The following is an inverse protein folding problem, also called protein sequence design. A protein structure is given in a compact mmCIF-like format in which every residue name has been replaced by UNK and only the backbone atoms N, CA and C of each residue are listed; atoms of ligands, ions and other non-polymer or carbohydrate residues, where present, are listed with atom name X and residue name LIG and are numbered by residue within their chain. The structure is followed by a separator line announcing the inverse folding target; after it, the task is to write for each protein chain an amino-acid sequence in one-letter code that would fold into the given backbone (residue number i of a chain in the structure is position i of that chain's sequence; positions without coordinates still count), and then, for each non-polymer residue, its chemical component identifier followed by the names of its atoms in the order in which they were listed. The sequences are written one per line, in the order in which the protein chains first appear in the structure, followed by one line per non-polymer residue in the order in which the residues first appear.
data_IF_035716517909
#
_entry.id   IF_035716517909
#
_cell.length_a   1.000
_cell.length_b   1.000
_cell.length_c   1.000
_cell.angle_alpha   90.00
_cell.angle_beta   90.00
_cell.angle_gamma   90.00
#
_symmetry.space_group_name_H-M   'P 1'
#
loop_
_entity.id
_entity.type
_entity.pdbx_description
1 polymer ?
#
# COMPACT_ATOMS: atom_id res chain seq x y z
N UNK A 1 54.61 -27.65 -96.79
CA UNK A 1 56.04 -27.00 -96.61
C UNK A 1 56.13 -27.36 -95.39
N UNK A 2 57.27 -27.86 -95.26
CA UNK A 2 59.31 -28.71 -94.89
C UNK A 2 59.42 -27.78 -93.37
N UNK A 3 59.56 -29.22 -92.90
CA UNK A 3 60.80 -29.87 -92.58
C UNK A 3 61.71 -28.84 -91.46
N UNK A 4 62.05 -29.81 -90.25
CA UNK A 4 63.21 -29.79 -90.23
C UNK A 4 62.85 -30.67 -88.63
N UNK A 5 64.36 -31.51 -88.95
CA UNK A 5 64.88 -32.66 -87.86
C UNK A 5 65.37 -31.66 -86.46
N UNK A 6 66.07 -32.65 -85.78
CA UNK A 6 66.25 -33.65 -84.82
C UNK A 6 66.80 -33.11 -83.46
N UNK A 7 66.39 -34.54 -82.98
CA UNK A 7 67.15 -35.12 -81.21
C UNK A 7 68.23 -33.69 -80.24
N UNK A 8 68.42 -34.38 -79.61
CA UNK A 8 69.57 -35.04 -78.84
C UNK A 8 68.61 -35.05 -76.95
N UNK A 9 69.44 -36.03 -76.54
CA UNK A 9 69.86 -36.82 -75.35
C UNK A 9 69.56 -35.61 -74.00
N UNK A 10 69.00 -36.07 -72.88
CA UNK A 10 69.80 -36.46 -71.63
C UNK A 10 68.92 -35.96 -70.30
N UNK A 11 68.85 -36.98 -69.17
CA UNK A 11 68.94 -36.90 -67.51
C UNK A 11 67.98 -35.88 -66.90
N UNK A 12 66.77 -36.77 -66.38
CA UNK A 12 67.25 -36.36 -64.38
C UNK A 12 66.33 -37.21 -63.98
N UNK A 13 66.51 -37.64 -62.91
CA UNK A 13 65.40 -38.24 -61.72
C UNK A 13 64.44 -37.03 -61.29
N UNK A 14 63.62 -38.19 -60.15
CA UNK A 14 63.09 -37.65 -59.31
C UNK A 14 62.64 -36.57 -58.73
N UNK A 15 61.36 -36.08 -58.66
CA UNK A 15 60.20 -35.51 -57.69
C UNK A 15 59.18 -34.98 -57.86
N UNK A 16 57.92 -35.69 -57.72
CA UNK A 16 56.91 -34.61 -57.65
C UNK A 16 55.78 -35.50 -57.30
N UNK A 17 55.79 -35.42 -55.75
CA UNK A 17 54.41 -35.08 -55.00
C UNK A 17 53.24 -35.95 -55.17
N UNK A 18 52.76 -35.99 -53.68
CA UNK A 18 51.23 -36.96 -53.80
C UNK A 18 49.88 -36.12 -53.82
N UNK A 19 48.96 -36.98 -53.63
CA UNK A 19 47.87 -35.98 -54.06
C UNK A 19 46.91 -35.59 -52.97
N UNK A 20 45.47 -34.73 -53.71
CA UNK A 20 44.60 -34.53 -53.00
C UNK A 20 43.29 -35.55 -52.52
N UNK A 21 43.44 -36.34 -51.72
CA UNK A 21 42.04 -37.10 -51.49
C UNK A 21 41.08 -36.74 -51.09
N UNK A 22 39.84 -36.36 -51.61
CA UNK A 22 38.72 -35.65 -51.07
C UNK A 22 38.09 -37.20 -50.09
N UNK A 23 37.80 -36.55 -49.11
CA UNK A 23 37.17 -37.26 -47.71
C UNK A 23 35.37 -38.11 -48.05
N UNK A 24 34.71 -38.96 -47.42
CA UNK A 24 34.05 -40.08 -47.46
C UNK A 24 32.72 -39.15 -46.83
N UNK A 25 31.46 -39.43 -47.62
CA UNK A 25 30.63 -38.29 -47.00
C UNK A 25 29.19 -39.63 -46.14
N UNK A 26 30.02 -40.71 -44.81
CA UNK A 26 29.41 -41.49 -44.73
C UNK A 26 29.40 -41.39 -42.89
N UNK A 27 29.91 -40.62 -41.87
CA UNK A 27 29.96 -40.07 -40.83
C UNK A 27 28.37 -39.29 -40.48
N UNK A 28 28.49 -38.48 -41.83
CA UNK A 28 27.69 -37.42 -41.71
C UNK A 28 26.31 -37.54 -41.33
N UNK A 29 25.98 -38.78 -41.96
CA UNK A 29 23.99 -39.35 -41.92
C UNK A 29 23.69 -39.93 -40.83
N UNK A 30 24.76 -40.50 -39.83
CA UNK A 30 24.59 -40.98 -38.86
C UNK A 30 24.28 -40.01 -37.38
N UNK A 31 25.28 -39.06 -37.95
CA UNK A 31 25.42 -37.67 -36.57
C UNK A 31 23.86 -37.07 -37.49
N UNK A 32 23.52 -36.92 -38.69
CA UNK A 32 22.84 -36.11 -38.84
C UNK A 32 20.96 -37.17 -37.73
N UNK A 33 21.19 -38.05 -38.29
CA UNK A 33 20.12 -38.79 -37.32
C UNK A 33 20.09 -39.14 -35.93
N UNK A 34 21.53 -39.22 -35.04
CA UNK A 34 21.53 -38.54 -34.06
C UNK A 34 20.95 -37.42 -33.72
N UNK A 35 21.63 -36.34 -33.88
CA UNK A 35 20.61 -34.90 -34.14
C UNK A 35 19.36 -34.68 -33.90
N UNK A 36 18.63 -35.94 -35.04
CA UNK A 36 17.14 -35.83 -34.89
C UNK A 36 16.74 -36.17 -33.87
N UNK A 37 17.13 -37.52 -33.41
CA UNK A 37 16.53 -38.15 -32.27
C UNK A 37 17.03 -37.68 -31.22
N UNK A 38 17.55 -37.14 -30.86
CA UNK A 38 18.08 -36.05 -29.76
C UNK A 38 17.19 -34.48 -29.48
N UNK A 39 16.80 -33.77 -30.94
CA UNK A 39 16.14 -32.99 -31.26
C UNK A 39 14.49 -33.50 -30.55
N UNK A 40 13.97 -34.64 -31.18
CA UNK A 40 12.70 -34.91 -30.78
C UNK A 40 12.88 -35.95 -29.42
N UNK A 41 13.44 -36.27 -28.82
CA UNK A 41 13.40 -36.03 -27.45
C UNK A 41 13.37 -35.08 -26.78
N UNK A 42 14.21 -33.83 -27.14
CA UNK A 42 14.27 -32.41 -26.52
C UNK A 42 12.88 -31.55 -26.63
N UNK A 43 12.26 -31.80 -28.08
CA UNK A 43 10.87 -31.62 -28.24
C UNK A 43 9.98 -31.97 -27.74
N UNK A 44 10.08 -33.24 -26.79
CA UNK A 44 8.73 -33.96 -25.81
C UNK A 44 9.28 -33.62 -24.68
N UNK A 45 10.26 -33.46 -24.15
CA UNK A 45 10.18 -33.04 -23.00
C UNK A 45 10.00 -31.55 -22.73
N UNK A 46 10.07 -30.54 -23.90
CA UNK A 46 9.61 -29.14 -23.68
C UNK A 46 7.78 -29.27 -23.85
N UNK A 47 7.77 -30.48 -24.42
CA UNK A 47 5.97 -30.31 -24.48
C UNK A 47 5.66 -30.96 -23.16
N UNK A 48 5.46 -31.95 -22.65
CA UNK A 48 5.88 -32.26 -21.29
C UNK A 48 5.67 -31.39 -20.37
N UNK A 49 7.22 -30.50 -20.28
CA UNK A 49 7.15 -29.25 -19.16
C UNK A 49 6.16 -28.47 -19.62
N UNK A 50 5.81 -27.83 -20.73
CA UNK A 50 4.48 -27.14 -21.05
C UNK A 50 3.43 -27.68 -20.65
N UNK A 51 3.13 -28.75 -20.86
CA UNK A 51 1.82 -29.11 -20.45
C UNK A 51 0.99 -29.63 -19.06
N UNK A 52 2.53 -29.13 -18.34
CA UNK A 52 2.77 -29.61 -16.97
C UNK A 52 2.40 -27.83 -15.97
N UNK A 53 3.08 -26.75 -17.26
CA UNK A 53 3.45 -25.48 -16.47
C UNK A 53 1.69 -24.63 -16.47
N UNK A 54 1.15 -25.22 -17.88
CA UNK A 54 -0.27 -24.95 -17.98
C UNK A 54 -1.06 -25.54 -17.20
N UNK A 55 -1.37 -26.85 -17.25
CA UNK A 55 -1.94 -27.25 -16.11
C UNK A 55 -1.75 -27.10 -14.25
N UNK A 56 -0.53 -26.65 -14.17
CA UNK A 56 -0.40 -25.95 -13.02
C UNK A 56 -1.07 -24.46 -12.88
N UNK A 57 -0.55 -23.69 -13.56
CA UNK A 57 -1.59 -22.03 -13.60
C UNK A 57 -3.03 -22.76 -13.75
N UNK A 58 -3.68 -23.58 -14.51
CA UNK A 58 -5.31 -23.88 -13.91
C UNK A 58 -5.74 -24.22 -12.58
N UNK A 59 -4.80 -25.35 -12.35
CA UNK A 59 -5.19 -25.46 -11.04
C UNK A 59 -4.78 -23.95 -9.77
N UNK A 60 -4.27 -23.27 -9.80
CA UNK A 60 -3.41 -22.47 -8.74
C UNK A 60 -4.80 -21.49 -8.76
N UNK A 61 -5.36 -21.34 -10.11
CA UNK A 61 -6.25 -20.68 -10.69
C UNK A 61 -7.82 -20.80 -10.00
N UNK A 62 -8.10 -22.21 -9.87
CA UNK A 62 -9.18 -23.00 -9.40
C UNK A 62 -9.25 -22.93 -8.41
N UNK A 63 -7.83 -22.76 -7.57
CA UNK A 63 -8.01 -23.43 -6.35
C UNK A 63 -8.04 -22.18 -5.25
N UNK A 64 -7.44 -20.83 -5.86
CA UNK A 64 -7.78 -19.33 -5.41
C UNK A 64 -8.86 -18.87 -5.68
N UNK A 65 -9.88 -19.41 -6.76
CA UNK A 65 -11.63 -19.03 -6.53
C UNK A 65 -12.14 -19.73 -5.90
N UNK A 66 -12.07 -21.63 -5.50
CA UNK A 66 -12.32 -21.84 -4.85
C UNK A 66 -12.16 -21.62 -3.20
N UNK A 67 -10.79 -21.05 -2.55
CA UNK A 67 -10.53 -20.77 -1.20
C UNK A 67 -11.30 -19.33 -0.75
N UNK A 68 -10.92 -18.54 -1.97
CA UNK A 68 -12.01 -17.03 -2.04
C UNK A 68 -13.79 -17.51 -1.78
N UNK A 69 -14.28 -18.11 -2.68
CA UNK A 69 -15.82 -18.63 -2.81
C UNK A 69 -15.24 -19.16 -0.96
N UNK A 70 -14.95 -19.98 -0.55
CA UNK A 70 -15.24 -20.55 0.75
C UNK A 70 -14.66 -19.46 1.99
N UNK A 71 -14.11 -18.51 1.70
CA UNK A 71 -13.65 -17.31 2.65
C UNK A 71 -14.77 -16.56 2.54
N UNK A 72 -15.34 -16.49 1.50
CA UNK A 72 -16.75 -15.31 1.17
C UNK A 72 -17.97 -16.56 2.21
N UNK A 73 -17.99 -17.68 1.51
CA UNK A 73 -19.46 -18.53 2.72
C UNK A 73 -19.01 -18.16 3.64
N UNK A 74 -17.62 -18.21 4.73
CA UNK A 74 -17.56 -18.50 5.98
C UNK A 74 -17.58 -16.54 6.73
N UNK A 75 -17.15 -15.83 5.84
CA UNK A 75 -17.47 -14.54 6.06
C UNK A 75 -19.02 -13.83 6.23
N UNK A 76 -19.81 -14.76 5.75
CA UNK A 76 -21.18 -14.27 5.43
C UNK A 76 -21.97 -15.13 6.63
N UNK A 77 -21.63 -16.67 6.95
CA UNK A 77 -21.99 -17.17 8.07
C UNK A 77 -20.88 -16.31 9.30
N UNK A 78 -20.14 -15.90 9.38
CA UNK A 78 -19.77 -15.35 10.86
C UNK A 78 -21.10 -13.58 10.43
N UNK A 79 -21.11 -13.43 9.74
CA UNK A 79 -22.10 -12.14 10.01
C UNK A 79 -23.23 -12.11 10.61
N UNK A 80 -23.61 -13.47 9.75
CA UNK A 80 -25.33 -13.82 10.59
C UNK A 80 -25.10 -14.04 11.95
N UNK A 81 -24.17 -15.33 12.57
CA UNK A 81 -23.84 -15.52 14.71
C UNK A 81 -23.40 -14.06 14.73
N UNK A 82 -22.51 -13.18 14.33
CA UNK A 82 -22.76 -11.64 14.83
C UNK A 82 -24.02 -10.81 15.12
N UNK A 83 -25.32 -11.03 13.83
CA UNK A 83 -26.64 -9.85 13.78
C UNK A 83 -27.13 -11.07 14.83
N UNK A 84 -26.86 -12.21 15.47
CA UNK A 84 -27.88 -13.06 16.54
C UNK A 84 -27.10 -12.91 17.54
N UNK A 85 -26.39 -12.27 17.82
CA UNK A 85 -25.15 -12.40 19.12
C UNK A 85 -25.48 -10.81 19.28
N UNK A 86 -26.48 -9.85 18.72
CA UNK A 86 -26.34 -8.32 18.50
C UNK A 86 -25.49 -7.16 18.34
N UNK A 87 -24.22 -7.87 17.60
CA UNK A 87 -23.06 -7.53 17.34
C UNK A 87 -22.92 -7.26 16.06
N UNK A 88 -24.22 -5.82 15.41
CA UNK A 88 -24.13 -5.52 14.53
C UNK A 88 -23.26 -5.10 13.79
N UNK A 89 -22.37 -3.90 14.34
CA UNK A 89 -21.22 -3.32 14.08
C UNK A 89 -20.36 -4.04 13.50
N UNK A 90 -19.84 -5.31 13.77
CA UNK A 90 -19.44 -6.56 13.15
C UNK A 90 -19.67 -6.84 12.16
N UNK A 91 -20.65 -7.24 12.11
CA UNK A 91 -21.48 -8.37 11.08
C UNK A 91 -22.02 -7.21 10.03
N UNK A 92 -21.63 -5.67 10.10
CA UNK A 92 -21.97 -5.21 8.83
C UNK A 92 -20.62 -4.95 8.19
N UNK A 93 -19.62 -5.03 9.04
CA UNK A 93 -18.41 -4.55 8.43
C UNK A 93 -17.89 -6.04 7.22
N UNK A 94 -18.39 -7.07 7.51
CA UNK A 94 -17.81 -8.54 7.25
C UNK A 94 -18.71 -8.31 5.97
N UNK A 95 -19.41 -7.89 6.16
CA UNK A 95 -20.54 -7.82 5.14
C UNK A 95 -20.32 -6.98 3.70
N UNK A 96 -20.02 -5.95 4.12
CA UNK A 96 -19.27 -5.17 3.11
C UNK A 96 -18.22 -5.50 2.32
N UNK A 97 -16.91 -6.32 3.34
CA UNK A 97 -16.31 -6.97 2.67
C UNK A 97 -15.90 -7.51 1.82
N UNK A 98 -17.42 -8.76 1.61
CA UNK A 98 -18.06 -9.48 1.38
C UNK A 98 -18.60 -8.71 -0.44
N UNK A 99 -19.20 -7.68 0.01
CA UNK A 99 -20.00 -6.92 -1.24
C UNK A 99 -18.81 -6.36 -1.82
N UNK A 100 -17.50 -5.88 -1.71
CA UNK A 100 -16.93 -5.38 -2.38
C UNK A 100 -16.15 -6.48 -3.10
N UNK A 101 -15.97 -7.35 -2.76
CA UNK A 101 -15.59 -8.64 -4.01
C UNK A 101 -16.46 -9.24 -4.52
N UNK A 102 -17.62 -9.65 -4.04
CA UNK A 102 -19.31 -9.96 -4.33
C UNK A 102 -20.38 -8.98 -4.59
N UNK A 103 -20.17 -8.17 -5.50
CA UNK A 103 -21.39 -7.20 -5.38
C UNK A 103 -22.91 -7.61 -5.36
N UNK A 104 -23.20 -8.81 -6.09
CA UNK A 104 -24.24 -9.44 -6.07
C UNK A 104 -24.82 -10.37 -5.36
N UNK A 105 -24.04 -10.73 -4.15
CA UNK A 105 -24.30 -11.33 -3.41
C UNK A 105 -25.57 -11.64 -2.74
N UNK A 106 -26.61 -12.16 -3.05
CA UNK A 106 -27.77 -12.19 -2.34
C UNK A 106 -28.24 -12.38 -0.90
N UNK A 107 -27.50 -13.30 -0.64
CA UNK A 107 -27.32 -13.35 0.92
C UNK A 107 -26.82 -12.30 1.47
N UNK A 108 -25.84 -11.66 1.60
CA UNK A 108 -25.07 -10.47 2.27
C UNK A 108 -25.72 -9.44 2.31
N UNK A 109 -26.21 -8.74 0.84
CA UNK A 109 -27.27 -8.04 1.02
C UNK A 109 -28.29 -7.85 1.57
N UNK A 110 -28.83 -9.55 1.64
CA UNK A 110 -30.39 -9.01 2.74
C UNK A 110 -29.68 -8.96 4.51
N UNK A 111 -28.84 -9.67 4.85
CA UNK A 111 -28.18 -10.00 5.60
C UNK A 111 -27.64 -8.11 6.41
N UNK A 112 -27.45 -7.44 5.17
CA UNK A 112 -26.67 -5.82 5.73
C UNK A 112 -27.82 -5.02 5.91
N UNK A 113 -28.95 -5.10 4.81
CA UNK A 113 -29.97 -4.79 5.37
C UNK A 113 -30.75 -4.65 6.91
N UNK A 114 -30.73 -6.12 6.88
CA UNK A 114 -31.28 -6.50 8.44
C UNK A 114 -30.50 -5.80 9.34
N UNK A 115 -29.21 -6.08 9.23
CA UNK A 115 -28.10 -5.36 10.39
C UNK A 115 -28.08 -3.88 10.23
N UNK A 116 -28.30 -3.35 9.39
CA UNK A 116 -28.77 -1.97 9.43
C UNK A 116 -29.95 -1.39 10.13
N UNK A 117 -30.95 -2.18 10.10
CA UNK A 117 -32.63 -2.06 10.54
C UNK A 117 -32.23 -2.24 12.22
N UNK A 118 -31.38 -3.56 12.10
CA UNK A 118 -31.04 -3.34 14.12
C UNK A 118 -30.78 -2.60 14.31
N UNK A 119 -29.31 -2.01 13.56
CA UNK A 119 -28.97 -1.27 14.37
C UNK A 119 -29.32 0.44 14.88
N UNK A 120 -30.21 0.53 13.95
CA UNK A 120 -31.20 1.90 13.97
C UNK A 120 -32.42 1.73 15.18
N UNK A 121 -33.05 0.49 15.07
CA UNK A 121 -33.85 0.66 16.24
C UNK A 121 -33.36 0.54 17.17
N UNK A 122 -31.91 -0.03 17.79
CA UNK A 122 -31.41 0.08 18.65
C UNK A 122 -30.76 1.54 19.61
N UNK A 123 -31.41 2.22 20.56
CA UNK A 123 -31.36 3.18 20.48
C UNK A 123 -30.07 3.06 20.87
N UNK A 124 -29.28 4.35 20.31
CA UNK A 124 -28.14 4.64 20.31
C UNK A 124 -27.71 5.37 21.74
N UNK A 125 -27.14 4.97 22.58
CA UNK A 125 -26.92 5.61 24.21
C UNK A 125 -26.45 7.21 23.49
N UNK A 126 -26.52 8.48 23.72
CA UNK A 126 -25.93 9.39 23.81
C UNK A 126 -24.76 9.50 24.79
N UNK A 127 -24.07 9.19 24.33
CA UNK A 127 -22.31 9.56 25.58
C UNK A 127 -22.39 10.92 25.69
N UNK A 128 -22.90 11.24 26.00
CA UNK A 128 -22.13 12.82 26.91
C UNK A 128 -21.25 12.25 27.45
N UNK A 129 -19.77 13.00 26.87
CA UNK A 129 -18.61 13.37 27.47
C UNK A 129 -18.58 12.93 29.33
N UNK A 130 -19.06 12.06 30.05
CA UNK A 130 -18.32 11.70 31.11
C UNK A 130 -17.08 11.78 31.74
N UNK A 131 -16.32 12.99 31.64
CA UNK A 131 -14.58 12.84 32.73
C UNK A 131 -15.00 11.65 33.40
N UNK A 132 -13.60 10.45 33.17
CA UNK A 132 -13.35 9.15 33.31
C UNK A 132 -12.93 9.40 35.30
N UNK A 133 -13.93 9.35 36.19
CA UNK A 133 -13.09 8.88 37.61
C UNK A 133 -11.99 7.77 37.30
N UNK A 134 -10.99 7.97 37.57
CA UNK A 134 -10.05 6.72 38.04
C UNK A 134 -10.77 5.53 38.14
N UNK A 135 -10.82 4.49 36.81
CA UNK A 135 -11.42 3.16 37.27
C UNK A 135 -10.63 2.59 38.51
N UNK A 136 -11.44 2.02 39.34
CA UNK A 136 -11.18 1.06 40.30
C UNK A 136 -10.71 0.04 39.76
N UNK A 137 -9.74 -0.79 40.57
CA UNK A 137 -9.31 -2.19 39.45
C UNK A 137 -10.31 -2.88 39.15
N UNK A 138 -10.67 -3.54 38.67
CA UNK A 138 -11.05 -4.76 38.43
C UNK A 138 -10.35 -5.91 38.28
N UNK A 139 -9.77 -7.08 39.07
CA UNK A 139 -8.58 -7.82 38.83
C UNK A 139 -8.41 -8.45 37.55
N UNK A 140 -7.38 -8.06 37.60
CA UNK A 140 -6.47 -8.31 36.36
C UNK A 140 -6.54 -9.94 35.75
N UNK A 141 -6.68 -10.11 34.55
CA UNK A 141 -7.07 -11.59 33.92
C UNK A 141 -5.27 -11.78 34.37
N UNK A 142 -5.50 -12.66 35.72
CA UNK A 142 -4.19 -13.93 36.03
C UNK A 142 -3.83 -14.44 35.28
N UNK A 143 -2.48 -14.30 34.59
CA UNK A 143 -1.78 -15.17 33.49
C UNK A 143 -1.71 -16.44 34.43
N UNK A 144 -3.34 -17.82 34.18
CA UNK A 144 -3.24 -18.61 35.30
C UNK A 144 -2.92 -19.57 33.46
N UNK A 145 -2.93 -20.92 33.92
CA UNK A 145 -2.61 -22.14 32.95
C UNK A 145 -4.29 -22.30 32.48
N UNK A 146 -4.42 -22.06 31.48
CA UNK A 146 -5.83 -22.14 30.93
C UNK A 146 -5.81 -23.81 30.93
N UNK A 147 -7.02 -24.31 31.63
CA UNK A 147 -6.90 -25.50 31.73
C UNK A 147 -7.76 -26.45 30.74
N UNK A 148 -8.95 -25.98 30.28
CA UNK A 148 -9.67 -26.10 29.02
C UNK A 148 -9.42 -25.38 27.74
N UNK A 149 -9.39 -25.96 26.71
CA UNK A 149 -9.01 -24.86 25.58
C UNK A 149 -10.44 -24.58 25.00
N UNK A 150 -11.23 -25.38 24.89
CA UNK A 150 -12.96 -25.29 24.20
C UNK A 150 -13.65 -24.15 25.43
N UNK A 151 -13.33 -24.30 26.59
CA UNK A 151 -14.62 -23.16 27.44
C UNK A 151 -13.87 -21.64 27.34
N UNK A 152 -12.42 -21.82 27.24
CA UNK A 152 -11.91 -20.52 26.74
C UNK A 152 -12.15 -19.79 25.06
N UNK A 153 -11.91 -20.60 24.08
CA UNK A 153 -11.83 -20.28 22.89
C UNK A 153 -13.78 -19.90 22.91
N UNK A 154 -14.27 -20.33 23.65
CA UNK A 154 -15.77 -19.86 23.44
C UNK A 154 -16.29 -19.01 24.59
N UNK A 155 -15.75 -18.68 25.63
CA UNK A 155 -15.37 -17.05 26.20
C UNK A 155 -14.93 -15.68 25.12
N UNK A 156 -13.70 -16.27 24.37
CA UNK A 156 -13.09 -15.29 23.32
C UNK A 156 -14.00 -14.76 22.85
N UNK A 157 -14.60 -15.53 21.81
CA UNK A 157 -15.96 -15.90 21.01
C UNK A 157 -16.43 -14.51 21.58
N UNK A 158 -16.98 -14.55 23.00
CA UNK A 158 -17.80 -13.80 23.36
C UNK A 158 -17.58 -11.97 23.80
N UNK A 159 -16.24 -12.31 23.83
CA UNK A 159 -15.53 -11.00 24.20
C UNK A 159 -15.18 -10.30 22.98
N UNK A 160 -15.50 -11.06 21.92
CA UNK A 160 -15.28 -10.09 20.39
C UNK A 160 -16.70 -9.90 20.12
N UNK A 161 -17.83 -10.61 19.91
CA UNK A 161 -19.05 -10.35 20.03
C UNK A 161 -19.84 -8.94 21.05
N UNK A 162 -19.31 -8.96 22.04
CA UNK A 162 -19.48 -7.76 22.71
C UNK A 162 -18.70 -6.74 22.49
N UNK A 163 -17.98 -6.87 21.46
CA UNK A 163 -17.11 -5.32 21.42
C UNK A 163 -15.95 -4.78 22.31
N UNK A 164 -15.87 -5.76 23.23
CA UNK A 164 -14.58 -6.12 24.41
C UNK A 164 -13.31 -5.79 23.65
N UNK A 165 -12.55 -4.93 22.87
CA UNK A 165 -11.38 -4.93 22.00
C UNK A 165 -10.23 -5.05 22.91
N UNK A 166 -10.14 -4.55 23.91
CA UNK A 166 -8.79 -4.30 24.63
C UNK A 166 -8.48 -5.32 25.49
N UNK A 167 -10.15 -6.40 25.96
CA UNK A 167 -9.66 -7.39 26.67
C UNK A 167 -9.24 -8.56 25.46
N UNK A 168 -10.06 -8.54 24.57
CA UNK A 168 -10.22 -9.25 23.72
C UNK A 168 -9.06 -10.05 22.77
N UNK A 169 -7.92 -9.06 22.71
CA UNK A 169 -6.68 -8.80 22.26
C UNK A 169 -5.52 -9.17 23.10
N UNK A 170 -5.86 -9.06 24.49
CA UNK A 170 -5.20 -9.74 25.27
C UNK A 170 -5.39 -11.25 25.68
N UNK A 171 -6.74 -11.28 25.86
CA UNK A 171 -6.65 -12.62 25.82
C UNK A 171 -6.77 -13.46 25.07
N UNK A 172 -7.04 -13.37 23.83
CA UNK A 172 -6.45 -14.21 22.24
C UNK A 172 -5.14 -14.30 22.32
N UNK A 173 -4.12 -13.37 22.57
CA UNK A 173 -2.57 -13.41 22.62
C UNK A 173 -2.22 -13.76 23.47
N UNK A 174 -2.86 -14.29 24.62
CA UNK A 174 -2.22 -15.11 25.72
C UNK A 174 -2.99 -16.32 25.55
N UNK A 175 -4.34 -16.80 25.08
CA UNK A 175 -4.83 -18.29 24.51
C UNK A 175 -3.77 -18.86 23.58
N UNK A 176 -3.31 -17.85 22.11
CA UNK A 176 -2.19 -18.17 21.34
C UNK A 176 -0.89 -18.83 21.78
N UNK A 177 -0.59 -17.71 22.70
CA UNK A 177 0.88 -18.39 23.27
C UNK A 177 0.68 -19.87 24.02
N UNK A 178 -0.40 -19.95 24.24
CA UNK A 178 -0.49 -21.14 25.19
C UNK A 178 -0.69 -22.50 24.53
N UNK A 179 -1.81 -22.39 23.46
CA UNK A 179 -1.82 -22.93 22.36
C UNK A 179 -1.86 -22.86 21.06
N UNK A 180 -0.64 -23.41 20.45
CA UNK A 180 -0.33 -22.38 19.31
C UNK A 180 -0.81 -22.81 17.98
N UNK A 181 -1.47 -24.10 18.28
CA UNK A 181 -2.03 -25.07 17.08
C UNK A 181 -3.17 -25.37 16.87
N UNK A 182 -3.68 -24.80 17.99
CA UNK A 182 -5.79 -25.20 18.55
C UNK A 182 -6.02 -24.03 17.65
N UNK A 183 -7.35 -24.50 17.03
CA UNK A 183 -7.96 -23.52 16.02
C UNK A 183 -7.32 -22.43 15.73
N UNK A 184 -6.33 -22.14 15.12
CA UNK A 184 -5.25 -21.41 14.73
C UNK A 184 -6.37 -20.36 13.99
N UNK A 185 -6.69 -20.99 12.77
CA UNK A 185 -7.32 -20.17 11.86
C UNK A 185 -8.92 -19.16 12.51
N UNK A 186 -9.18 -19.67 13.61
CA UNK A 186 -10.60 -19.24 13.96
C UNK A 186 -10.13 -17.90 15.20
N UNK A 187 -9.03 -18.22 16.29
CA UNK A 187 -7.97 -17.29 16.84
C UNK A 187 -7.51 -16.20 16.55
N UNK A 188 -6.66 -16.34 14.95
CA UNK A 188 -6.31 -15.25 13.96
C UNK A 188 -7.69 -14.60 13.95
N UNK A 189 -8.72 -14.90 12.99
CA UNK A 189 -9.84 -14.09 12.73
C UNK A 189 -10.30 -12.84 14.44
N UNK A 190 -10.54 -13.99 15.23
CA UNK A 190 -10.59 -13.04 16.50
C UNK A 190 -9.67 -11.92 17.08
N UNK A 191 -8.37 -12.17 16.68
CA UNK A 191 -7.03 -11.29 16.81
C UNK A 191 -7.59 -10.33 15.63
N UNK A 192 -7.81 -10.74 14.45
CA UNK A 192 -8.08 -9.59 13.19
C UNK A 192 -9.00 -8.69 14.11
N UNK A 193 -10.66 -9.16 14.19
CA UNK A 193 -11.81 -8.78 14.53
C UNK A 193 -11.61 -7.56 15.65
N UNK A 194 -10.35 -7.99 16.78
CA UNK A 194 -10.48 -6.95 17.99
C UNK A 194 -9.24 -5.87 17.44
N UNK A 195 -8.01 -6.34 16.50
CA UNK A 195 -7.46 -5.16 15.75
C UNK A 195 -7.89 -4.16 15.24
N UNK A 196 -8.99 -4.49 14.60
CA UNK A 196 -9.73 -3.82 14.00
C UNK A 196 -10.38 -2.64 14.54
N UNK A 197 -11.29 -3.68 15.48
CA UNK A 197 -12.23 -2.88 16.51
C UNK A 197 -11.62 -1.59 17.24
N UNK A 198 -10.08 -2.03 17.85
CA UNK A 198 -9.19 -1.30 18.40
C UNK A 198 -8.89 0.35 17.57
N UNK A 199 -8.44 -0.43 16.14
CA UNK A 199 -8.01 0.69 15.09
C UNK A 199 -9.08 1.45 15.07
N UNK A 200 -10.26 1.32 14.83
CA UNK A 200 -11.24 1.93 14.65
C UNK A 200 -11.79 3.02 16.18
N UNK A 201 -11.77 2.55 17.11
CA UNK A 201 -12.09 3.20 18.31
C UNK A 201 -10.62 4.00 18.62
N UNK A 202 -9.97 3.92 18.30
CA UNK A 202 -8.65 4.70 18.71
C UNK A 202 -8.30 6.27 17.46
N UNK A 203 -8.64 5.72 16.23
CA UNK A 203 -8.84 6.66 15.24
C UNK A 203 -9.76 7.83 15.40
N UNK A 204 -10.97 7.09 15.43
CA UNK A 204 -12.05 8.06 16.15
C UNK A 204 -11.54 8.84 17.02
N UNK A 205 -11.05 8.24 18.25
CA UNK A 205 -10.73 9.06 19.41
C UNK A 205 -9.09 9.86 18.96
N UNK A 206 -8.84 10.65 19.70
CA UNK A 206 -7.57 11.48 19.64
C UNK A 206 -6.27 10.49 19.44
N UNK A 207 -6.47 9.01 19.18
CA UNK A 207 -4.73 8.50 19.05
C UNK A 207 -4.89 7.82 18.04
N UNK A 208 -4.89 8.50 16.67
CA UNK A 208 -4.62 8.25 15.82
C UNK A 208 -3.17 7.22 15.04
N UNK A 209 -2.48 7.36 16.19
CA UNK A 209 -0.71 6.66 15.81
C UNK A 209 -1.44 5.45 16.25
N UNK A 210 -1.56 4.98 17.50
CA UNK A 210 -1.78 3.53 18.08
C UNK A 210 -3.12 2.96 17.41
N UNK A 211 -4.07 3.79 16.97
CA UNK A 211 -5.20 3.21 15.88
C UNK A 211 -4.63 2.69 14.60
N UNK A 212 -3.60 3.69 14.07
CA UNK A 212 -3.14 2.85 12.78
C UNK A 212 -2.21 1.82 13.27
N UNK A 213 -1.55 1.49 14.33
CA UNK A 213 -0.54 0.50 14.44
C UNK A 213 -1.76 -0.93 14.87
N UNK A 214 -3.00 -0.82 15.11
CA UNK A 214 -3.44 -2.20 15.23
C UNK A 214 -3.82 -2.35 13.81
N UNK A 215 -4.54 -1.21 13.03
CA UNK A 215 -4.62 -1.66 12.05
C UNK A 215 -3.59 -2.02 10.95
N UNK A 216 -2.28 -1.82 10.94
CA UNK A 216 -1.16 -2.56 10.23
C UNK A 216 -1.14 -4.13 10.92
N UNK A 217 -1.05 -4.29 11.89
CA UNK A 217 -1.00 -5.48 12.55
C UNK A 217 -2.81 -6.79 12.52
N UNK A 218 -3.61 -5.60 12.15
CA UNK A 218 -4.70 -6.93 11.24
C UNK A 218 -4.53 -7.26 9.92
N UNK A 219 -3.76 -5.79 8.58
CA UNK A 219 -3.66 -6.22 8.19
C UNK A 219 -2.64 -7.45 7.52
N UNK A 220 -1.84 -7.84 8.77
CA UNK A 220 -0.88 -9.51 8.52
C UNK A 220 -1.90 -10.00 8.63
N UNK A 221 -3.12 -10.23 9.22
CA UNK A 221 -4.34 -11.28 9.22
C UNK A 221 -5.03 -11.32 8.40
N UNK A 222 -5.19 -10.31 7.80
CA UNK A 222 -6.34 -10.62 6.54
C UNK A 222 -6.38 -9.09 6.06
N UNK A 223 -6.97 -9.00 4.58
CA UNK A 223 -7.65 -7.51 4.20
C UNK A 223 -8.54 -6.60 5.18
N UNK A 224 -8.06 -5.08 5.12
CA UNK A 224 -8.92 -4.41 5.78
C UNK A 224 -9.96 -4.06 4.85
N UNK A 225 -11.43 -3.92 5.38
CA UNK A 225 -12.51 -3.26 4.51
C UNK A 225 -12.34 -2.16 3.90
N UNK A 226 -13.07 -1.87 2.91
CA UNK A 226 -12.43 -0.46 2.63
C UNK A 226 -13.39 0.86 3.28
N UNK A 227 -14.13 0.80 4.39
CA UNK A 227 -14.25 1.53 5.49
C UNK A 227 -12.88 1.53 6.47
N UNK A 228 -12.64 0.57 6.80
CA UNK A 228 -11.50 0.85 7.57
C UNK A 228 -10.38 1.54 7.08
N UNK A 229 -9.81 1.30 6.16
CA UNK A 229 -8.99 2.14 4.99
C UNK A 229 -8.91 3.34 4.66
N UNK A 230 -10.72 3.66 4.36
CA UNK A 230 -10.83 5.01 5.08
C UNK A 230 -10.25 6.10 5.80
N UNK A 231 -11.00 5.27 6.65
CA UNK A 231 -10.65 5.71 8.21
C UNK A 231 -8.78 5.89 8.49
N UNK A 232 -8.14 4.77 7.70
CA UNK A 232 -6.58 4.71 7.75
C UNK A 232 -6.31 5.91 7.24
N UNK A 233 -6.82 6.57 6.00
CA UNK A 233 -6.03 7.51 4.97
C UNK A 233 -6.51 9.06 5.79
N UNK A 234 -8.09 8.98 6.63
CA UNK A 234 -7.69 9.69 7.12
C UNK A 234 -7.11 10.50 8.32
N UNK A 235 -6.90 8.96 9.07
CA UNK A 235 -5.44 9.64 10.10
C UNK A 235 -4.22 10.23 9.96
N UNK A 236 -3.99 8.95 8.57
CA UNK A 236 -2.57 9.23 8.18
C UNK A 236 -2.47 11.22 7.77
N UNK A 237 -3.34 11.20 6.98
CA UNK A 237 -3.77 12.89 6.64
C UNK A 237 -3.48 13.89 7.48
N UNK A 238 -4.36 13.83 8.83
CA UNK A 238 -4.39 14.16 10.12
C UNK A 238 -3.02 14.30 10.70
N UNK A 239 -2.34 13.27 10.85
CA UNK A 239 -0.46 13.52 11.11
C UNK A 239 -0.02 14.27 10.78
N UNK A 240 0.19 13.44 9.34
CA UNK A 240 0.45 14.08 8.57
C UNK A 240 0.64 16.55 8.75
N UNK A 241 -0.62 16.69 8.72
CA UNK A 241 -1.13 18.19 8.91
C UNK A 241 -0.70 18.77 10.14
N UNK A 242 -0.59 17.73 11.34
CA UNK A 242 -0.25 18.08 12.62
C UNK A 242 0.81 18.04 12.68
N UNK A 243 1.50 17.13 11.89
CA UNK A 243 3.16 17.29 11.90
C UNK A 243 3.88 18.38 11.13
N UNK A 244 3.25 19.33 10.54
CA UNK A 244 3.91 20.34 9.76
C UNK A 244 2.77 21.32 10.65
N UNK A 245 1.81 21.43 11.28
CA UNK A 245 1.51 22.44 12.15
C UNK A 245 1.97 23.52 12.97
N UNK A 246 1.76 24.82 13.02
CA UNK A 246 2.90 25.58 13.52
C UNK A 246 4.36 25.57 12.78
N UNK A 247 4.69 24.97 11.88
CA UNK A 247 6.06 24.53 11.31
C UNK A 247 6.16 25.06 9.53
N UNK A 248 5.15 24.46 9.12
CA UNK A 248 5.02 24.85 7.69
C UNK A 248 3.38 24.88 7.60
N UNK A 249 2.93 25.96 7.32
CA UNK A 249 1.31 26.34 6.87
C UNK A 249 1.36 25.97 5.45
N UNK A 250 1.85 25.96 4.74
CA UNK A 250 1.32 25.28 3.10
C UNK A 250 1.14 24.30 3.01
N UNK A 251 2.31 22.91 4.02
CA UNK A 251 2.32 22.01 3.97
C UNK A 251 0.99 21.70 4.83
N UNK A 252 0.71 21.94 5.91
CA UNK A 252 -0.49 21.69 6.97
C UNK A 252 -1.95 22.22 6.39
N UNK A 253 -2.10 23.51 5.53
CA UNK A 253 -3.20 23.30 4.61
C UNK A 253 -3.44 22.61 3.55
N UNK A 254 -2.36 21.97 2.86
CA UNK A 254 -2.67 20.74 1.88
C UNK A 254 -3.31 19.58 2.76
N UNK A 255 -2.80 19.23 3.58
CA UNK A 255 -3.24 18.02 4.28
C UNK A 255 -4.70 18.15 4.65
N UNK A 256 -4.87 19.23 5.57
CA UNK A 256 -5.99 19.25 5.99
C UNK A 256 -6.89 20.28 5.52
N UNK A 257 -6.83 20.76 3.76
CA UNK A 257 -7.47 20.30 2.69
C UNK A 257 -8.33 19.77 2.28
N UNK A 258 -7.73 18.36 2.40
CA UNK A 258 -7.88 17.58 1.26
C UNK A 258 -8.90 16.37 2.30
N UNK A 259 -8.30 16.62 3.45
CA UNK A 259 -8.78 15.76 5.01
C UNK A 259 -10.49 16.72 5.04
N UNK A 260 -10.76 17.88 4.92
CA UNK A 260 -11.80 18.77 5.36
C UNK A 260 -12.55 18.07 4.26
N UNK A 261 -12.55 18.37 3.17
CA UNK A 261 -13.12 17.94 1.63
C UNK A 261 -13.76 16.58 2.11
N UNK A 262 -12.81 15.18 2.51
CA UNK A 262 -13.61 14.24 2.39
C UNK A 262 -14.27 13.67 3.77
N UNK A 263 -13.47 14.38 4.66
CA UNK A 263 -14.17 13.32 6.31
C UNK A 263 -13.93 14.80 7.16
N UNK A 264 -15.15 16.15 7.10
CA UNK A 264 -15.52 17.46 7.84
C UNK A 264 -15.72 16.98 9.08
N UNK A 265 -15.87 15.64 9.23
CA UNK A 265 -16.62 15.51 10.74
C UNK A 265 -15.02 14.71 11.57
N UNK A 266 -14.33 14.39 10.85
CA UNK A 266 -12.79 13.46 11.66
C UNK A 266 -11.99 14.84 12.11
N UNK A 267 -11.60 14.86 13.51
CA UNK A 267 -10.80 15.65 14.28
C UNK A 267 -10.15 17.03 13.91
N UNK A 268 -11.63 17.67 13.94
CA UNK A 268 -11.72 19.46 13.78
C UNK A 268 -10.96 19.65 12.24
N UNK A 269 -11.12 18.75 11.43
CA UNK A 269 -9.88 18.83 9.93
C UNK A 269 -10.36 20.21 9.63
N UNK A 270 -11.63 20.42 9.50
CA UNK A 270 -11.94 21.77 9.09
C UNK A 270 -11.67 23.04 9.95
N UNK A 271 -12.01 23.26 10.75
CA UNK A 271 -11.32 23.90 11.95
C UNK A 271 -9.72 23.99 11.56
N UNK A 272 -9.00 23.01 11.83
CA UNK A 272 -7.19 22.73 11.84
C UNK A 272 -7.33 23.64 10.19
N UNK A 273 -7.50 23.49 9.25
CA UNK A 273 -7.86 23.89 7.74
C UNK A 273 -7.83 25.36 8.01
N UNK A 274 -9.47 25.96 8.66
CA UNK A 274 -9.17 27.34 9.06
C UNK A 274 -7.91 28.23 9.37
N UNK A 275 -7.68 27.82 10.50
CA UNK A 275 -7.00 27.86 11.17
C UNK A 275 -4.97 27.71 10.43
N UNK A 276 -5.07 26.80 9.82
CA UNK A 276 -3.56 26.98 9.10
C UNK A 276 -3.91 27.65 7.75
N UNK A 277 -4.96 28.17 7.44
CA UNK A 277 -4.71 29.12 6.25
C UNK A 277 -4.95 30.13 6.63
N UNK A 278 -5.31 30.51 8.32
CA UNK A 278 -5.24 32.07 8.41
C UNK A 278 -4.02 32.44 8.78
N UNK A 279 -3.23 31.24 9.83
CA UNK A 279 -1.60 31.52 9.75
C UNK A 279 -0.87 31.77 8.75
N UNK A 280 -1.12 30.60 7.60
CA UNK A 280 -0.48 30.89 6.25
C UNK A 280 -0.57 32.23 5.62
N UNK A 281 -1.93 32.82 5.61
CA UNK A 281 -1.81 33.95 5.07
C UNK A 281 -1.28 35.14 5.94
N UNK A 282 -1.27 35.22 7.32
CA UNK A 282 -0.38 36.06 7.86
C UNK A 282 0.75 36.22 7.73
N UNK A 283 1.39 34.77 7.06
CA UNK A 283 2.92 34.98 6.47
C UNK A 283 2.86 35.86 5.49
N UNK A 284 2.52 35.47 4.55
CA UNK A 284 2.17 36.59 3.56
C UNK A 284 1.78 38.02 4.05
N UNK A 285 1.23 38.30 4.62
CA UNK A 285 0.57 39.72 5.30
C UNK A 285 1.76 40.27 6.05
N UNK A 286 2.55 39.24 6.98
CA UNK A 286 3.68 40.15 7.60
C UNK A 286 4.91 40.02 6.51
N UNK A 287 4.93 39.44 5.52
CA UNK A 287 5.91 39.52 4.02
C UNK A 287 6.03 41.23 3.72
N UNK A 288 4.14 41.34 4.22
CA UNK A 288 3.87 42.69 2.74
C UNK A 288 3.52 41.84 1.80
N UNK A 289 3.15 41.06 1.29
CA UNK A 289 2.66 40.40 -0.35
C UNK A 289 1.18 39.73 0.38
N UNK A 290 0.58 41.18 0.14
CA UNK A 290 -1.06 40.68 0.54
C UNK A 290 -1.90 40.38 -0.13
N UNK A 291 -1.30 40.05 -1.79
CA UNK A 291 -2.47 40.04 -2.49
C UNK A 291 -2.64 38.36 -2.03
N UNK A 292 -1.79 37.41 -2.31
CA UNK A 292 -1.60 36.08 -1.82
C UNK A 292 -2.74 35.83 -0.70
N UNK A 293 -2.35 36.64 0.48
CA UNK A 293 -3.18 36.60 1.79
C UNK A 293 -4.45 36.80 1.72
N UNK A 294 -5.25 37.64 0.56
CA UNK A 294 -6.03 37.64 0.25
C UNK A 294 -7.32 36.34 0.06
N UNK A 295 -6.25 35.51 -1.57
CA UNK A 295 -6.74 34.61 -1.07
C UNK A 295 -7.24 33.61 -0.15
N UNK A 296 -6.09 33.67 0.75
CA UNK A 296 -6.58 31.99 1.83
C UNK A 296 -7.38 32.45 3.01
N UNK A 297 -7.47 34.04 3.00
CA UNK A 297 -8.32 34.67 4.11
C UNK A 297 -9.84 34.41 3.38
N UNK A 298 -9.63 34.48 2.40
CA UNK A 298 -11.32 34.12 1.59
C UNK A 298 -11.32 32.78 1.98
N UNK A 299 -10.47 31.75 1.43
CA UNK A 299 -10.86 30.75 1.66
C UNK A 299 -11.00 30.09 3.29
N UNK A 300 -10.60 30.71 4.36
CA UNK A 300 -10.34 30.38 5.82
C UNK A 300 -12.00 31.09 6.22
N UNK A 301 -12.36 31.93 5.53
CA UNK A 301 -13.39 32.47 5.93
C UNK A 301 -14.45 31.89 5.37
N UNK A 302 -14.92 31.15 4.19
CA UNK A 302 -15.42 29.93 3.95
C UNK A 302 -15.48 28.40 4.98
N UNK A 303 -14.76 27.76 5.61
CA UNK A 303 -14.87 27.27 6.85
C UNK A 303 -15.35 28.30 8.06
N UNK A 304 -15.35 28.97 8.37
CA UNK A 304 -15.86 29.93 9.56
C UNK A 304 -15.36 31.16 9.08
N UNK A 305 -16.38 31.84 9.75
CA UNK A 305 -15.84 33.54 10.15
C UNK A 305 -15.74 34.04 11.59
N UNK A 306 -14.93 35.11 11.56
CA UNK A 306 -14.80 35.53 12.87
C UNK A 306 -14.31 37.10 12.92
N UNK A 307 -14.70 37.83 13.57
CA UNK A 307 -14.34 39.63 13.57
C UNK A 307 -12.96 40.06 13.35
N UNK A 308 -12.13 38.86 14.05
CA UNK A 308 -10.39 38.96 13.31
C UNK A 308 -10.31 38.87 12.08
N UNK A 309 -10.53 37.79 11.71
CA UNK A 309 -10.46 37.01 10.01
C UNK A 309 -10.60 37.83 9.65
N UNK A 310 -12.07 38.75 9.72
CA UNK A 310 -12.58 39.61 9.34
C UNK A 310 -12.00 40.41 9.01
N UNK A 311 -11.43 41.05 9.78
CA UNK A 311 -10.31 42.58 10.12
C UNK A 311 -8.68 42.09 8.71
N UNK A 312 -8.52 41.33 9.57
CA UNK A 312 -7.68 40.62 8.54
C UNK A 312 -7.53 40.57 7.44
N UNK A 313 -8.75 39.99 6.66
CA UNK A 313 -9.21 40.09 5.17
C UNK A 313 -9.26 41.66 4.63
N UNK A 314 -9.92 42.45 5.98
CA UNK A 314 -10.12 43.71 5.20
C UNK A 314 -8.32 44.68 4.73
N UNK A 315 -7.72 44.41 5.71
CA UNK A 315 -6.38 45.04 5.73
C UNK A 315 -5.58 44.33 4.62
N UNK A 316 -5.80 42.93 4.23
CA UNK A 316 -4.73 42.54 3.47
C UNK A 316 -5.84 43.06 1.70
N UNK A 317 -6.86 43.51 1.53
CA UNK A 317 -7.75 43.72 0.78
C UNK A 317 -6.95 44.91 0.27
N UNK A 318 -6.65 45.86 1.42
CA UNK A 318 -6.45 47.32 1.47
C UNK A 318 -5.26 47.10 1.26
N UNK A 319 -4.54 46.56 1.64
CA UNK A 319 -2.73 46.01 1.17
C UNK A 319 -2.76 46.18 -0.05
N UNK A 320 -3.07 45.20 -0.60
CA UNK A 320 -3.33 43.85 -2.20
C UNK A 320 -3.61 45.50 -2.88
N UNK A 321 -4.49 46.44 -2.61
CA UNK A 321 -4.74 47.57 -4.02
C UNK A 321 -3.79 48.59 -3.65
N UNK A 322 -3.23 48.95 -2.33
CA UNK A 322 -2.04 49.50 -2.43
C UNK A 322 -0.66 49.04 -3.11
N UNK A 323 -0.56 48.12 -3.66
CA UNK A 323 0.42 47.15 -3.88
C UNK A 323 1.10 48.21 -5.35
N UNK A 324 1.74 48.56 -5.15
CA UNK A 324 2.52 48.77 -6.57
C UNK A 324 3.36 47.45 -7.14
N UNK A 325 3.27 47.07 -8.77
CA UNK A 325 3.69 46.01 -8.90
C UNK A 325 5.50 46.33 -9.28
N UNK A 326 5.89 45.01 -8.55
CA UNK A 326 7.43 44.63 -8.46
C UNK A 326 7.53 45.28 -10.10
N UNK A 327 8.98 45.68 -10.38
CA UNK A 327 9.26 45.66 -11.63
C UNK A 327 9.75 44.48 -11.90
N UNK A 328 9.43 43.95 -13.16
CA UNK A 328 9.31 42.27 -13.23
C UNK A 328 10.46 41.95 -13.51
N UNK A 329 11.47 40.79 -13.17
CA UNK A 329 12.95 40.70 -13.62
C UNK A 329 13.34 41.15 -14.47
N UNK A 330 14.41 41.57 -14.81
CA UNK A 330 15.25 42.08 -16.19
C UNK A 330 15.49 40.66 -16.99
N UNK A 331 14.46 40.13 -18.08
CA UNK A 331 14.67 39.59 -18.91
C UNK A 331 15.62 39.67 -20.16
N UNK A 332 16.68 40.27 -19.77
CA UNK A 332 17.94 40.99 -20.40
C UNK A 332 19.06 39.80 -20.07
N UNK A 333 19.13 39.04 -19.84
CA UNK A 333 20.73 38.05 -20.26
C UNK A 333 20.72 37.54 -21.39
N UNK A 334 21.38 38.13 -22.41
CA UNK A 334 21.79 37.77 -23.50
C UNK A 334 22.99 36.81 -23.46
N UNK A 335 22.29 35.44 -23.73
CA UNK A 335 23.80 34.16 -23.62
C UNK A 335 24.71 34.98 -24.52
N UNK A 336 25.96 35.27 -23.51
CA UNK A 336 27.13 35.03 -24.20
C UNK A 336 27.85 33.86 -25.22
N UNK A 337 27.36 33.29 -26.22
CA UNK A 337 27.60 32.04 -26.74
C UNK A 337 28.64 32.44 -27.62
N UNK A 338 30.21 32.43 -27.05
CA UNK A 338 31.39 32.16 -27.69
C UNK A 338 32.10 31.35 -26.82
N UNK A 339 31.92 30.56 -26.13
CA UNK A 339 33.07 29.68 -25.41
C UNK A 339 33.05 28.22 -27.08
N UNK A 340 34.24 28.41 -27.96
CA UNK A 340 34.78 27.54 -29.09
C UNK A 340 35.01 26.34 -27.74
N UNK A 341 34.44 25.01 -28.99
CA UNK A 341 34.71 23.78 -27.84
C UNK A 341 35.59 23.15 -27.80
N UNK A 342 36.53 23.46 -26.42
CA UNK A 342 37.72 22.37 -26.47
C UNK A 342 37.25 20.76 -26.66
N UNK A 343 38.02 20.16 -28.09
CA UNK A 343 38.09 18.85 -27.88
C UNK A 343 39.21 18.63 -27.22
N UNK A 344 38.93 17.70 -26.31
CA UNK A 344 40.17 17.18 -25.39
C UNK A 344 39.72 15.76 -25.12
N UNK A 345 40.24 14.79 -25.64
CA UNK A 345 39.95 13.15 -25.49
C UNK A 345 39.86 12.95 -24.22
N UNK A 346 38.98 11.76 -23.85
CA UNK A 346 38.42 10.86 -23.11
C UNK A 346 39.61 9.72 -22.77
N UNK A 347 40.21 9.96 -21.76
CA UNK A 347 41.44 9.06 -21.21
C UNK A 347 40.87 8.65 -19.44
N UNK A 348 40.20 7.38 -19.75
CA UNK A 348 39.71 6.46 -18.27
C UNK A 348 40.87 6.92 -17.11
N UNK A 349 40.79 6.93 -15.83
CA UNK A 349 41.11 6.78 -14.89
C UNK A 349 40.24 5.83 -14.33
N UNK A 350 40.67 4.71 -14.32
CA UNK A 350 40.69 3.72 -12.86
C UNK A 350 41.52 4.28 -11.59
N UNK A 351 40.36 3.88 -10.45
CA UNK A 351 40.77 4.30 -9.03
C UNK A 351 42.15 3.05 -8.98
N UNK A 352 43.09 3.24 -8.28
CA UNK A 352 44.04 2.41 -7.69
C UNK A 352 43.83 2.67 -6.11
N UNK A 353 44.24 0.94 -5.37
CA UNK A 353 43.60 0.94 -3.92
C UNK A 353 45.03 1.28 -3.16
N UNK A 354 44.48 2.02 -2.19
CA UNK A 354 45.51 2.54 -0.84
C UNK A 354 45.95 1.56 0.05
N UNK A 355 47.27 1.98 -0.43
CA UNK A 355 48.68 1.13 0.30
C UNK A 355 48.62 1.68 1.93
N UNK A 356 47.91 0.99 2.85
CA UNK A 356 48.50 1.05 4.31
C UNK A 356 49.97 0.94 4.49
N UNK A 357 50.65 1.97 5.14
CA UNK A 357 51.66 1.89 6.65
C UNK A 357 51.78 3.18 6.86
N UNK A 358 51.31 3.38 8.53
CA UNK A 358 52.58 2.92 9.57
C UNK A 358 51.88 2.81 10.64
#
# INVERSE_FOLDING_TARGET
MSDVLPQTSDHNEDTSTAPPTRPPRRPMRLVGLLLIGVSLLLGLYLLVGYMGWQSGQAQLAERQESEMAAQIARQVSLAQDNIDQGSYTLALRRLEWVLERSPNHAEAVNLRETAQTLLNITPTPLTQATVTPTPEPLPSPTPGLISDPLTELQRLRLLVAKEQWDEAETAVLTFQRQFPDYERQETNQLLYDSYVGLGLNLIEGEQAELGLFYLNQAEELGDLPQEVQDYRLWAEWYLQGIGFYGVNWEIAVGYFRDLCLVAPFYQSSCELLRDSLISYADLYAFAQDWCPAVDFYVEAQRQGNSTELAQKLEAARTGCLEATPTPGVITGTVPITDVQPFGGSSSNFLPTPGTENR
#
